data_IF_291006745345
#
_entry.id   IF_291006745345
#
_cell.length_a   1.000
_cell.length_b   1.000
_cell.length_c   1.000
_cell.angle_alpha   90.00
_cell.angle_beta   90.00
_cell.angle_gamma   90.00
#
_symmetry.space_group_name_H-M   'P 1'
#
loop_
_entity.id
_entity.type
_entity.pdbx_description
1 polymer ?
#
# COMPACT_ATOMS: atom_id res chain seq x y z
N UNK A 1 -12.73 -6.35 -8.51
CA UNK A 1 -11.83 -7.04 -7.99
C UNK A 1 -10.42 -7.22 -9.15
N UNK A 2 -9.62 -6.61 -8.52
CA UNK A 2 -8.24 -6.38 -10.10
C UNK A 2 -6.97 -7.29 -9.67
N UNK A 3 -7.19 -8.39 -9.82
CA UNK A 3 -6.08 -8.82 -10.37
C UNK A 3 -4.57 -8.41 -10.35
N UNK A 4 -3.84 -7.97 -9.18
CA UNK A 4 -2.60 -7.01 -9.43
C UNK A 4 -1.30 -8.14 -9.50
N UNK A 5 -1.55 -8.74 -10.56
CA UNK A 5 -0.70 -10.03 -10.96
C UNK A 5 1.00 -9.08 -10.41
N UNK A 6 1.55 -10.31 -9.70
CA UNK A 6 2.82 -9.74 -8.78
C UNK A 6 3.42 -8.70 -8.44
N UNK A 7 2.40 -7.60 -8.43
CA UNK A 7 2.51 -6.29 -7.66
C UNK A 7 2.77 -6.69 -6.00
N UNK A 8 4.16 -6.04 -5.64
CA UNK A 8 4.39 -6.42 -4.23
C UNK A 8 4.63 -5.01 -3.48
N UNK A 9 4.56 -5.46 -2.10
CA UNK A 9 4.57 -3.74 -1.64
C UNK A 9 5.19 -4.60 -0.41
N UNK A 10 6.67 -4.21 -0.15
CA UNK A 10 8.05 -4.09 0.62
C UNK A 10 7.85 -3.45 2.27
N UNK A 11 7.65 -3.70 3.20
CA UNK A 11 8.21 -2.94 4.25
C UNK A 11 9.11 -3.20 4.90
N UNK A 12 10.32 -2.17 4.36
CA UNK A 12 11.63 -2.37 5.36
C UNK A 12 11.66 -1.73 6.76
N UNK A 13 10.89 -1.29 7.47
CA UNK A 13 10.57 -0.65 8.77
C UNK A 13 9.49 -0.07 8.89
N UNK A 14 9.28 -0.12 10.18
CA UNK A 14 7.94 0.86 10.66
C UNK A 14 8.87 1.39 11.40
N UNK A 15 8.66 2.83 11.87
CA UNK A 15 8.68 3.90 12.97
C UNK A 15 7.62 4.08 13.78
N UNK A 16 8.20 4.45 15.03
CA UNK A 16 7.29 5.08 15.91
C UNK A 16 6.39 5.83 15.96
N UNK A 17 7.29 7.10 14.76
CA UNK A 17 6.58 7.79 14.83
C UNK A 17 5.62 7.99 13.56
N UNK A 18 5.16 7.10 13.14
CA UNK A 18 3.73 6.84 11.94
C UNK A 18 4.33 6.56 11.26
N UNK A 19 6.23 6.79 10.81
CA UNK A 19 6.64 6.74 9.25
C UNK A 19 7.08 5.06 9.38
N UNK A 20 6.50 4.93 8.11
CA UNK A 20 7.35 3.59 7.06
C UNK A 20 8.32 3.83 6.54
N UNK A 21 9.18 2.83 6.05
CA UNK A 21 10.11 2.55 4.78
C UNK A 21 9.79 1.51 3.96
N UNK A 22 9.13 2.20 2.96
CA UNK A 22 8.36 1.09 1.65
C UNK A 22 8.70 1.12 0.88
N UNK A 23 8.49 -0.30 -0.26
CA UNK A 23 9.10 -0.14 -1.81
C UNK A 23 7.36 -0.72 -2.26
N UNK A 24 6.82 0.02 -3.41
CA UNK A 24 6.54 -0.48 -4.35
C UNK A 24 6.51 -1.02 -5.95
N UNK A 25 6.35 -2.57 -6.02
CA UNK A 25 6.57 -2.70 -7.47
C UNK A 25 5.60 -3.27 -8.14
N UNK A 26 5.46 -3.14 -9.39
CA UNK A 26 4.42 -3.42 -10.59
C UNK A 26 5.54 -3.32 -11.97
N UNK A 27 5.72 -4.51 -12.73
CA UNK A 27 6.62 -5.59 -12.02
C UNK A 27 8.41 -4.81 -11.59
N UNK A 28 8.28 -3.15 -12.10
CA UNK A 28 9.84 -2.43 -11.72
C UNK A 28 9.02 -2.06 -10.54
N UNK A 29 9.77 -0.67 -10.22
CA UNK A 29 10.56 -0.53 -8.63
C UNK A 29 8.80 1.18 -9.37
N UNK A 30 8.59 1.42 -8.31
CA UNK A 30 7.59 2.77 -8.62
C UNK A 30 7.86 3.23 -7.32
N UNK A 31 8.28 5.11 -7.59
CA UNK A 31 8.55 5.77 -6.41
C UNK A 31 7.73 6.00 -5.48
N UNK A 32 8.19 5.34 -4.52
CA UNK A 32 6.91 5.95 -2.89
C UNK A 32 6.74 7.30 -2.42
N UNK A 33 6.80 8.23 -2.72
CA UNK A 33 6.68 9.82 -2.13
C UNK A 33 6.35 9.65 -0.66
N UNK A 34 5.42 9.00 0.34
CA UNK A 34 5.58 8.98 1.09
C UNK A 34 4.56 7.55 1.47
N UNK A 35 5.55 7.07 3.13
CA UNK A 35 4.38 5.79 3.46
C UNK A 35 4.25 5.93 4.81
N UNK A 36 3.24 5.88 5.61
CA UNK A 36 2.92 5.93 6.86
C UNK A 36 2.02 4.60 7.42
N UNK A 37 1.60 4.62 8.64
CA UNK A 37 1.04 3.90 9.45
C UNK A 37 0.48 4.14 10.36
N UNK A 38 -0.80 4.33 10.75
CA UNK A 38 -1.09 4.16 12.24
C UNK A 38 -2.50 3.58 12.77
N UNK A 39 -2.70 3.89 14.08
CA UNK A 39 -3.64 2.92 14.87
C UNK A 39 -4.88 3.33 14.95
N UNK A 40 -5.90 3.23 14.11
CA UNK A 40 -7.13 3.55 14.66
C UNK A 40 -8.67 2.58 14.85
N UNK A 41 -9.49 2.77 16.05
CA UNK A 41 -9.94 1.29 16.64
C UNK A 41 -9.80 0.28 16.69
N UNK A 42 -8.33 0.24 17.06
CA UNK A 42 -7.68 -1.42 17.03
C UNK A 42 -6.98 -1.83 15.50
N UNK A 43 -7.40 -1.24 14.98
CA UNK A 43 -6.76 -1.85 13.47
C UNK A 43 -5.40 -1.26 13.24
N UNK A 44 -4.97 -1.68 12.63
CA UNK A 44 -3.34 -0.97 11.86
C UNK A 44 -3.62 -0.64 10.36
N UNK A 45 -3.43 0.76 10.43
CA UNK A 45 -3.61 0.92 8.85
C UNK A 45 -2.43 1.32 8.29
N UNK A 46 -2.46 1.29 6.99
CA UNK A 46 -1.03 1.44 6.76
C UNK A 46 -1.34 2.88 5.04
N UNK A 47 -1.00 3.22 4.93
CA UNK A 47 -1.04 4.18 3.71
C UNK A 47 0.31 4.56 3.18
N UNK A 48 0.18 4.67 1.63
CA UNK A 48 1.22 4.35 0.89
C UNK A 48 0.82 5.52 -0.59
N UNK A 49 1.33 6.62 -0.72
CA UNK A 49 1.43 7.11 -2.20
C UNK A 49 2.52 6.83 -3.36
N UNK A 50 2.18 6.85 -4.18
CA UNK A 50 3.06 6.94 -5.50
C UNK A 50 3.21 7.90 -6.31
N UNK A 51 4.35 8.28 -6.38
CA UNK A 51 4.66 9.17 -7.28
C UNK A 51 5.92 9.18 -8.30
N UNK A 52 5.48 8.75 -9.71
CA UNK A 52 5.89 8.74 -10.80
C UNK A 52 5.28 9.00 -12.27
N UNK A 53 6.04 8.66 -13.33
CA UNK A 53 5.36 9.54 -14.82
C UNK A 53 4.10 8.71 -14.85
N UNK A 54 3.14 7.69 -14.26
CA UNK A 54 2.05 7.06 -14.77
C UNK A 54 1.18 6.74 -13.14
N UNK A 55 1.89 7.67 -12.06
CA UNK A 55 1.66 7.68 -10.73
C UNK A 55 1.53 9.23 -9.90
N UNK A 56 0.27 9.90 -10.60
CA UNK A 56 0.48 11.14 -9.93
C UNK A 56 0.44 11.82 -8.77
N UNK A 57 0.34 10.52 -7.92
CA UNK A 57 -0.57 10.74 -6.72
C UNK A 57 -1.19 9.11 -6.40
N UNK A 58 -1.19 8.52 -7.18
CA UNK A 58 -1.64 6.75 -6.85
C UNK A 58 -1.66 6.63 -5.42
N UNK A 59 -2.86 5.89 -4.64
CA UNK A 59 -2.62 5.50 -2.97
C UNK A 59 -3.16 4.33 -2.53
N UNK A 60 -2.63 3.52 -1.88
CA UNK A 60 -2.98 2.36 -1.18
C UNK A 60 -3.39 3.19 0.40
N UNK A 61 -4.63 2.48 0.71
CA UNK A 61 -5.13 2.57 2.10
C UNK A 61 -5.50 1.19 2.76
N UNK A 62 -4.93 0.83 3.43
CA UNK A 62 -4.84 -0.62 3.74
C UNK A 62 -4.92 -0.47 5.31
N UNK A 63 -5.66 -2.04 5.78
CA UNK A 63 -5.85 -2.48 6.98
C UNK A 63 -5.06 -3.68 7.18
N UNK A 64 -4.17 -3.79 7.78
CA UNK A 64 -3.22 -5.49 8.33
C UNK A 64 -4.04 -5.96 9.19
N UNK A 65 -4.62 -7.09 8.65
CA UNK A 65 -5.02 -7.90 8.97
C UNK A 65 -3.84 -8.82 9.56
N UNK A 66 -3.88 -9.05 11.46
CA UNK A 66 -2.68 -9.60 11.76
C UNK A 66 -3.38 -11.40 11.76
N UNK A 67 -4.52 -11.69 11.70
CA UNK A 67 -4.89 -12.89 11.96
C UNK A 67 -4.69 -13.42 11.06
N UNK A 68 -4.90 -13.10 9.58
CA UNK A 68 -4.46 -13.63 8.23
C UNK A 68 -3.26 -13.19 7.70
N UNK A 69 -2.26 -12.33 8.11
CA UNK A 69 -1.09 -11.82 7.63
C UNK A 69 -0.98 -11.37 6.22
N UNK A 70 -2.24 -10.29 5.72
CA UNK A 70 -2.70 -9.77 5.08
C UNK A 70 -3.06 -8.28 4.86
N UNK A 71 -2.57 -7.68 3.99
CA UNK A 71 -3.29 -6.22 3.92
C UNK A 71 -4.57 -6.16 2.77
N UNK A 72 -5.72 -5.31 3.17
CA UNK A 72 -6.66 -5.61 2.63
C UNK A 72 -7.41 -4.05 2.28
N UNK A 73 -7.63 -3.38 1.56
CA UNK A 73 -8.58 -2.46 1.74
C UNK A 73 -8.32 -1.79 0.02
N UNK A 74 -8.24 -0.27 -0.11
CA UNK A 74 -8.22 0.01 -1.15
C UNK A 74 -6.91 1.02 -2.20
N UNK A 75 -7.11 0.78 -3.48
CA UNK A 75 -6.37 1.53 -4.20
C UNK A 75 -6.77 2.57 -5.06
N UNK A 76 -6.19 3.52 -4.94
CA UNK A 76 -6.76 4.97 -5.59
C UNK A 76 -6.26 4.97 -7.14
N UNK A 77 -6.23 4.76 -8.09
CA UNK A 77 -5.63 4.81 -9.51
C UNK A 77 -5.83 6.86 -9.52
N UNK A 78 -5.08 7.26 -9.73
CA UNK A 78 -4.94 9.34 -9.55
C UNK A 78 -5.43 9.83 -11.32
N UNK A 79 -5.01 8.44 -11.98
CA UNK A 79 -4.75 9.07 -13.36
C UNK A 79 -6.32 9.20 -14.06
N UNK A 80 -7.34 7.88 -13.46
CA UNK A 80 -9.01 7.64 -13.43
C UNK A 80 -9.81 8.33 -12.51
N UNK A 81 -9.25 8.48 -11.17
CA UNK A 81 -10.00 9.03 -10.28
C UNK A 81 -10.70 7.39 -9.78
N UNK A 82 -10.54 6.48 -9.91
CA UNK A 82 -11.37 5.31 -9.73
C UNK A 82 -10.42 4.58 -8.35
N UNK A 83 -11.43 4.15 -7.73
CA UNK A 83 -10.90 3.24 -7.00
C UNK A 83 -11.34 1.80 -6.95
N UNK A 84 -10.28 0.63 -6.53
CA UNK A 84 -10.46 -0.69 -6.76
C UNK A 84 -9.83 -1.19 -5.07
N UNK A 85 -11.02 -2.30 -4.97
CA UNK A 85 -11.11 -2.74 -3.97
C UNK A 85 -9.58 -4.17 -3.89
N UNK A 86 -8.36 -4.10 -3.16
CA UNK A 86 -7.59 -5.00 -3.44
C UNK A 86 -7.04 -5.57 -1.98
N UNK A 87 -5.67 -6.83 -1.89
CA UNK A 87 -5.56 -7.57 -1.10
C UNK A 87 -4.42 -7.93 -1.45
N UNK A 88 -3.24 -7.97 -0.58
CA UNK A 88 -1.47 -8.18 -0.44
C UNK A 88 -1.50 -8.90 0.49
N UNK A 89 -1.35 -10.39 -0.12
CA UNK A 89 -0.85 -11.58 1.38
C UNK A 89 0.57 -11.71 1.09
N UNK A 90 1.15 -11.85 2.68
CA UNK A 90 2.28 -12.16 2.79
C UNK A 90 3.22 -13.32 1.47
N UNK A 91 4.04 -12.52 0.92
CA UNK A 91 4.74 -13.52 0.57
C UNK A 91 5.97 -14.47 1.00
N UNK A 92 6.08 -15.64 1.00
CA UNK A 92 6.76 -16.54 1.64
C UNK A 92 8.27 -17.19 1.25
#
# INVERSE_FOLDING_TARGET
>A
MRSDGTYTIEIFSVKENGKMDAGYFNPGPINVDSSVWSVNEGNILVEIVLRDANYPGSKYNLIYDRRNDLLSGNYFQAVQGINYDVIFTRNK
#
